data_IF_683794109279
#
_entry.id   IF_683794109279
#
_cell.length_a   1.000
_cell.length_b   1.000
_cell.length_c   1.000
_cell.angle_alpha   90.00
_cell.angle_beta   90.00
_cell.angle_gamma   90.00
#
_symmetry.space_group_name_H-M   'P 1'
#
loop_
_entity.id
_entity.type
_entity.pdbx_description
1 polymer ?
#
# COMPACT_ATOMS: atom_id res chain seq x y z
N UNK A 1 9.52 -18.31 -28.02
CA UNK A 1 10.63 -17.55 -26.91
C UNK A 1 10.54 -17.65 -25.66
N UNK A 2 9.45 -17.61 -24.40
CA UNK A 2 9.24 -17.81 -23.45
C UNK A 2 9.76 -18.96 -22.46
N UNK A 3 9.69 -19.89 -23.10
CA UNK A 3 10.20 -21.24 -21.88
C UNK A 3 11.77 -20.98 -21.40
N UNK A 4 12.19 -20.85 -22.73
CA UNK A 4 13.87 -21.22 -22.26
C UNK A 4 14.38 -19.97 -21.20
N UNK A 5 13.65 -18.42 -21.11
CA UNK A 5 13.68 -17.98 -20.40
C UNK A 5 12.95 -17.77 -18.64
N UNK A 6 12.29 -18.42 -18.67
CA UNK A 6 11.48 -19.05 -17.27
C UNK A 6 12.29 -20.22 -16.65
N UNK A 7 12.82 -21.13 -17.32
CA UNK A 7 13.68 -22.10 -17.16
C UNK A 7 14.94 -21.49 -16.67
N UNK A 8 15.71 -20.45 -17.20
CA UNK A 8 16.64 -19.87 -16.58
C UNK A 8 16.33 -19.06 -15.36
N UNK A 9 15.46 -18.49 -14.98
CA UNK A 9 14.71 -17.84 -13.74
C UNK A 9 14.49 -19.00 -12.93
N UNK A 10 14.25 -19.99 -13.23
CA UNK A 10 14.18 -21.08 -11.90
C UNK A 10 15.04 -22.01 -11.66
N UNK A 11 15.92 -21.69 -12.47
CA UNK A 11 17.23 -22.46 -12.23
C UNK A 11 18.49 -21.55 -10.93
N UNK A 12 17.92 -19.69 -11.09
CA UNK A 12 18.62 -18.83 -10.86
C UNK A 12 18.94 -19.23 -9.29
N UNK A 13 20.23 -18.73 -8.41
CA UNK A 13 20.43 -18.80 -6.98
C UNK A 13 19.95 -17.81 -6.23
N UNK A 14 19.37 -18.04 -5.32
CA UNK A 14 18.58 -16.69 -4.46
C UNK A 14 19.64 -15.32 -4.49
N UNK A 15 20.47 -15.48 -4.24
CA UNK A 15 21.36 -14.26 -4.66
C UNK A 15 21.27 -13.55 -6.42
N UNK A 16 21.37 -14.27 -7.44
CA UNK A 16 21.25 -13.58 -8.21
C UNK A 16 19.57 -13.49 -8.41
N UNK A 17 18.34 -14.16 -8.00
CA UNK A 17 17.25 -13.75 -7.97
C UNK A 17 16.90 -12.41 -7.46
N UNK A 18 17.49 -12.36 -6.27
CA UNK A 18 17.66 -10.91 -5.35
C UNK A 18 18.36 -9.64 -6.12
N UNK A 19 19.81 -9.86 -7.07
CA UNK A 19 19.93 -8.83 -7.89
C UNK A 19 19.02 -8.59 -9.01
N UNK A 20 18.91 -9.44 -9.68
CA UNK A 20 18.14 -8.92 -11.00
C UNK A 20 16.59 -8.22 -10.08
N UNK A 21 15.96 -9.18 -9.38
CA UNK A 21 15.02 -7.95 -8.80
C UNK A 21 15.17 -6.77 -8.24
N UNK A 22 16.27 -6.54 -7.88
CA UNK A 22 16.59 -5.08 -7.37
C UNK A 22 16.68 -4.10 -8.48
N UNK A 23 17.59 -5.08 -9.59
CA UNK A 23 17.85 -4.14 -10.87
C UNK A 23 16.18 -3.71 -11.19
N UNK A 24 15.09 -4.70 -11.64
CA UNK A 24 14.12 -4.60 -11.55
C UNK A 24 13.08 -3.26 -10.93
N UNK A 25 13.38 -3.82 -9.71
CA UNK A 25 12.77 -2.68 -9.03
C UNK A 25 13.17 -1.09 -9.27
N UNK A 26 14.83 -0.52 -9.30
CA UNK A 26 15.74 -0.03 -9.79
C UNK A 26 14.74 0.86 -11.19
N UNK A 27 15.05 0.12 -12.21
CA UNK A 27 14.23 0.71 -13.30
C UNK A 27 12.83 0.92 -13.75
N UNK A 28 12.00 0.21 -12.57
CA UNK A 28 10.71 0.66 -12.54
C UNK A 28 10.70 1.74 -11.34
N UNK A 29 11.23 2.53 -10.75
CA UNK A 29 11.46 3.41 -9.96
C UNK A 29 12.05 4.33 -10.60
N UNK A 30 12.79 4.46 -11.61
CA UNK A 30 13.29 5.14 -12.52
C UNK A 30 12.18 5.59 -13.42
N UNK A 31 11.61 4.84 -13.80
CA UNK A 31 9.97 5.02 -14.79
C UNK A 31 9.19 5.66 -14.33
N UNK A 32 9.04 5.61 -13.02
CA UNK A 32 8.30 6.10 -12.34
C UNK A 32 8.34 7.40 -12.02
N UNK A 33 9.43 7.84 -11.48
CA UNK A 33 10.14 9.40 -11.44
C UNK A 33 10.06 10.21 -12.77
N UNK A 34 10.23 9.44 -13.92
CA UNK A 34 9.57 9.81 -15.70
C UNK A 34 8.54 10.92 -16.01
N UNK A 35 7.68 10.04 -14.96
CA UNK A 35 6.36 10.50 -15.47
C UNK A 35 5.56 10.88 -15.49
N UNK A 36 5.08 12.09 -16.42
CA UNK A 36 3.97 12.80 -16.75
C UNK A 36 2.78 12.92 -15.33
N UNK A 37 2.30 13.73 -15.06
CA UNK A 37 0.87 13.65 -14.56
C UNK A 37 -0.05 12.69 -15.19
N UNK A 38 -0.34 12.81 -16.02
CA UNK A 38 -1.40 12.31 -16.89
C UNK A 38 -0.98 10.91 -17.00
N UNK A 39 0.09 10.27 -17.60
CA UNK A 39 0.37 9.02 -17.19
C UNK A 39 0.55 8.58 -15.91
N UNK A 40 0.61 9.12 -14.43
CA UNK A 40 0.79 9.10 -13.39
C UNK A 40 -0.80 8.77 -13.11
N UNK A 41 -1.89 9.64 -13.26
CA UNK A 41 -2.99 9.76 -12.94
C UNK A 41 -3.44 8.16 -14.21
N UNK A 42 -3.31 8.22 -15.22
CA UNK A 42 -3.57 6.84 -15.66
C UNK A 42 -3.29 5.48 -14.96
N UNK A 43 -1.92 5.66 -14.80
CA UNK A 43 -1.53 3.99 -13.79
C UNK A 43 -2.49 4.15 -12.79
N UNK A 44 -2.58 4.93 -11.83
CA UNK A 44 -2.93 5.01 -10.41
C UNK A 44 -4.36 4.80 -10.76
N UNK A 45 -5.42 5.46 -11.79
CA UNK A 45 -6.75 4.61 -12.04
C UNK A 45 -6.64 3.25 -12.50
N UNK A 46 -5.68 2.65 -13.48
CA UNK A 46 -5.68 1.42 -13.58
C UNK A 46 -5.69 0.52 -12.10
N UNK A 47 -4.49 0.75 -11.21
CA UNK A 47 -4.45 0.32 -10.19
C UNK A 47 -5.57 0.20 -9.59
N UNK A 48 -6.09 1.78 -9.30
CA UNK A 48 -7.29 1.64 -8.42
C UNK A 48 -8.55 0.62 -9.12
N UNK A 49 -8.91 0.61 -10.22
CA UNK A 49 -10.13 -0.13 -10.98
C UNK A 49 -9.80 -2.26 -10.44
N UNK A 50 -8.27 -2.52 -10.71
CA UNK A 50 -7.62 -3.54 -10.47
C UNK A 50 -8.09 -3.90 -8.69
N UNK A 51 -7.90 -3.12 -7.91
CA UNK A 51 -8.17 -2.97 -6.52
C UNK A 51 -9.32 -3.34 -6.61
N UNK A 52 -10.38 -2.88 -7.06
CA UNK A 52 -11.87 -2.78 -7.08
C UNK A 52 -12.20 -4.12 -7.11
N UNK A 53 -11.64 -4.80 -8.20
CA UNK A 53 -12.20 -6.32 -9.18
C UNK A 53 -11.73 -7.34 -8.32
N UNK A 54 -10.40 -7.23 -7.97
CA UNK A 54 -9.35 -7.90 -6.37
C UNK A 54 -10.77 -8.05 -5.17
N UNK A 55 -11.30 -6.80 -4.68
CA UNK A 55 -12.29 -6.58 -3.27
C UNK A 55 -13.58 -6.83 -3.62
N UNK A 56 -13.91 -7.14 -4.92
CA UNK A 56 -14.91 -7.58 -5.58
C UNK A 56 -15.44 -9.16 -5.69
N UNK A 57 -14.46 -9.80 -5.59
CA UNK A 57 -13.56 -11.00 -6.08
C UNK A 57 -13.55 -11.71 -4.73
N UNK A 58 -13.34 -11.32 -2.99
CA UNK A 58 -12.72 -11.02 -2.45
C UNK A 58 -13.26 -11.95 -1.66
N UNK A 59 -13.61 -13.37 -0.81
CA UNK A 59 -13.84 -14.22 -0.46
C UNK A 59 -14.18 -13.71 1.28
N UNK A 60 -15.13 -13.96 2.02
CA UNK A 60 -15.54 -13.64 3.47
C UNK A 60 -14.29 -14.21 3.65
N UNK A 61 -13.97 -15.42 3.71
CA UNK A 61 -12.31 -15.64 4.70
C UNK A 61 -11.55 -14.76 4.73
N UNK A 62 -10.94 -14.00 3.22
CA UNK A 62 -9.91 -13.04 2.97
C UNK A 62 -10.32 -12.22 3.57
N UNK A 63 -11.50 -11.64 3.56
CA UNK A 63 -11.79 -10.54 4.33
C UNK A 63 -11.67 -10.32 5.85
N UNK A 64 -11.83 -11.34 6.05
CA UNK A 64 -11.63 -12.15 7.87
C UNK A 64 -10.25 -11.91 7.83
N UNK A 65 -9.60 -12.63 7.36
CA UNK A 65 -8.14 -12.68 7.63
C UNK A 65 -7.28 -11.63 7.42
N UNK A 66 -7.50 -10.83 6.36
CA UNK A 66 -6.85 -9.20 6.21
C UNK A 66 -7.24 -8.65 7.36
N UNK A 67 -8.98 -8.47 7.93
CA UNK A 67 -9.14 -7.68 9.41
C UNK A 67 -8.29 -8.18 10.50
N UNK A 68 -7.87 -9.21 10.51
CA UNK A 68 -7.32 -10.08 11.53
C UNK A 68 -5.80 -9.94 11.28
N UNK A 69 -5.10 -9.73 10.02
CA UNK A 69 -3.40 -9.33 10.11
C UNK A 69 -3.23 -7.45 10.38
N UNK A 70 -4.44 -7.09 10.21
CA UNK A 70 -4.59 -5.90 10.62
C UNK A 70 -4.74 -5.26 11.88
N UNK A 71 -5.37 -6.09 12.81
CA UNK A 71 -4.95 -5.98 14.23
C UNK A 71 -4.17 -6.67 15.01
N UNK A 72 -3.10 -7.56 14.00
CA UNK A 72 -2.21 -8.01 14.77
C UNK A 72 -1.12 -7.09 14.63
N UNK A 73 -1.06 -6.49 12.82
CA UNK A 73 -0.22 -5.38 12.99
C UNK A 73 -0.43 -4.12 13.68
N UNK A 74 -1.97 -3.93 13.73
CA UNK A 74 -1.62 -2.47 14.95
C UNK A 74 -2.32 -2.54 16.27
N UNK A 75 -1.91 -3.78 16.81
CA UNK A 75 -1.26 -4.88 18.01
C UNK A 75 0.02 -4.45 18.14
N UNK A 76 1.21 -4.63 17.08
CA UNK A 76 2.67 -4.42 17.33
C UNK A 76 2.83 -2.48 17.15
N UNK A 77 2.40 -1.84 16.74
CA UNK A 77 2.13 0.02 16.84
C UNK A 77 1.53 -0.05 18.25
N UNK A 78 2.65 0.25 19.31
CA UNK A 78 2.12 0.64 20.47
C UNK A 78 1.80 2.19 20.20
N UNK A 79 0.45 2.34 20.60
CA UNK A 79 -0.18 3.79 20.70
C UNK A 79 0.89 4.70 21.28
N UNK A 80 2.30 5.43 20.42
CA UNK A 80 2.85 6.43 20.69
C UNK A 80 1.89 7.66 21.55
N UNK A 81 2.14 7.67 22.47
CA UNK A 81 1.22 8.63 23.34
C UNK A 81 1.15 10.38 22.93
N UNK A 82 0.98 10.32 22.17
CA UNK A 82 0.76 11.65 21.12
C UNK A 82 -0.58 11.96 20.95
N UNK A 83 -1.62 11.15 21.05
CA UNK A 83 -2.70 11.46 20.90
C UNK A 83 -3.73 12.34 21.44
N UNK A 84 -3.07 12.65 23.56
CA UNK A 84 -3.56 13.39 23.96
C UNK A 84 -3.17 14.56 23.87
N UNK A 85 -2.05 14.86 23.24
CA UNK A 85 -2.04 16.63 22.58
C UNK A 85 -3.07 17.02 21.72
N UNK A 86 -3.05 16.39 20.21
CA UNK A 86 -4.13 16.17 19.15
C UNK A 86 -5.77 16.89 19.29
N UNK A 87 -5.66 15.88 20.61
CA UNK A 87 -7.43 16.16 21.44
C UNK A 87 -7.48 17.14 22.17
N UNK A 88 -6.47 18.01 22.80
CA UNK A 88 -6.53 19.28 23.62
C UNK A 88 -6.81 20.57 22.37
N UNK A 89 -5.94 20.10 21.25
CA UNK A 89 -5.81 21.45 20.31
C UNK A 89 -7.22 21.36 19.30
N UNK A 90 -8.12 20.59 19.49
CA UNK A 90 -9.25 20.27 18.66
C UNK A 90 -10.15 20.59 19.31
N UNK A 91 -10.48 20.16 21.01
CA UNK A 91 -11.37 20.99 22.01
C UNK A 91 -12.00 22.50 21.74
N UNK A 92 -11.06 23.00 21.56
CA UNK A 92 -11.83 24.54 21.34
C UNK A 92 -12.63 24.68 20.35
N UNK A 93 -12.43 23.77 18.94
CA UNK A 93 -13.78 24.41 17.62
C UNK A 93 -15.09 23.56 18.35
N UNK A 94 -14.94 22.46 18.75
CA UNK A 94 -16.21 21.99 19.41
C UNK A 94 -17.12 23.24 20.32
N UNK A 95 -16.00 23.45 21.62
CA UNK A 95 -17.23 24.09 22.21
C UNK A 95 -17.67 25.85 21.64
N UNK A 96 -16.85 25.74 20.67
CA UNK A 96 -17.65 27.42 20.04
C UNK A 96 -19.10 27.22 19.41
N UNK A 97 -19.38 26.09 18.90
CA UNK A 97 -20.43 25.38 18.08
C UNK A 97 -21.75 25.87 19.12
N UNK A 98 -21.82 25.05 20.40
CA UNK A 98 -22.58 25.18 21.58
C UNK A 98 -23.29 26.62 22.44
N UNK A 99 -22.06 27.80 22.29
CA UNK A 99 -22.34 28.78 22.95
C UNK A 99 -22.69 29.71 21.74
N UNK A 100 -23.23 29.70 20.50
CA UNK A 100 -24.77 30.82 19.87
C UNK A 100 -26.11 29.88 20.10
N UNK A 101 -26.41 30.85 21.06
CA UNK A 101 -28.33 30.28 21.35
C UNK A 101 -27.80 31.81 22.00
#
# INVERSE_FOLDING_TARGET
MGQRSQQRRAEETEEQRNSRLAVMAQRGQEGRAEETDEQRNSRLAVMAQRGQMRRGEATEEQKIADWQQWDNVASREEPKKQTNKEIADCQPCYNMQENAV
#
